data_IF_621271117178
#
_entry.id   IF_621271117178
#
_cell.length_a   1.000
_cell.length_b   1.000
_cell.length_c   1.000
_cell.angle_alpha   90.00
_cell.angle_beta   90.00
_cell.angle_gamma   90.00
#
_symmetry.space_group_name_H-M   'P 1'
#
loop_
_entity.id
_entity.type
_entity.pdbx_description
1 polymer ?
#
# COMPACT_ATOMS: atom_id res chain seq x y z
N UNK A 1 35.79 -8.98 -15.63
CA UNK A 1 34.33 -9.40 -15.74
C UNK A 1 32.92 -8.60 -16.40
N UNK A 2 32.56 -8.36 -17.40
CA UNK A 2 31.70 -7.47 -17.66
C UNK A 2 30.57 -8.34 -17.01
N UNK A 3 29.49 -7.27 -16.63
CA UNK A 3 27.91 -7.52 -16.30
C UNK A 3 27.36 -8.59 -17.46
N UNK A 4 26.69 -10.10 -17.19
CA UNK A 4 26.13 -10.35 -18.07
C UNK A 4 24.58 -9.63 -18.55
N UNK A 5 24.55 -9.53 -19.61
CA UNK A 5 23.28 -9.62 -20.38
C UNK A 5 21.95 -9.19 -19.03
N UNK A 6 21.62 -10.14 -18.46
CA UNK A 6 20.82 -10.44 -17.54
C UNK A 6 21.13 -9.20 -16.28
N UNK A 7 21.81 -9.06 -16.01
CA UNK A 7 22.62 -7.99 -15.12
C UNK A 7 22.33 -7.26 -14.45
N UNK A 8 22.47 -6.63 -16.37
CA UNK A 8 22.05 -5.41 -17.16
C UNK A 8 20.55 -5.09 -17.39
N UNK A 9 20.35 -5.90 -17.29
CA UNK A 9 18.31 -6.01 -17.97
C UNK A 9 17.59 -5.79 -16.33
N UNK A 10 18.03 -6.37 -15.08
CA UNK A 10 17.60 -6.02 -14.11
C UNK A 10 18.04 -4.84 -13.27
N UNK A 11 19.41 -4.59 -13.54
CA UNK A 11 19.59 -3.32 -13.08
C UNK A 11 18.56 -2.05 -13.70
N UNK A 12 18.26 -2.22 -15.05
CA UNK A 12 17.74 -1.37 -15.80
C UNK A 12 16.06 -1.40 -15.42
N UNK A 13 15.77 -2.59 -14.98
CA UNK A 13 14.10 -2.35 -14.56
C UNK A 13 14.07 -1.94 -13.30
N UNK A 14 15.12 -2.25 -12.15
CA UNK A 14 15.34 -1.38 -11.17
C UNK A 14 15.46 -0.32 -11.04
N UNK A 15 16.10 0.23 -11.97
CA UNK A 15 16.25 1.56 -12.25
C UNK A 15 14.91 2.58 -12.90
N UNK A 16 14.31 1.89 -13.20
CA UNK A 16 12.85 2.50 -13.66
C UNK A 16 11.60 2.41 -12.81
N UNK A 17 11.97 1.21 -12.07
CA UNK A 17 10.90 1.39 -10.84
C UNK A 17 10.73 2.41 -9.87
N UNK A 18 12.15 2.32 -9.23
CA UNK A 18 12.49 3.58 -8.61
C UNK A 18 12.18 4.92 -9.11
N UNK A 19 12.27 5.37 -10.63
CA UNK A 19 11.82 6.28 -11.05
C UNK A 19 10.70 6.98 -11.13
N UNK A 20 9.71 5.80 -11.50
CA UNK A 20 8.30 6.15 -11.54
C UNK A 20 7.86 6.17 -9.99
N UNK A 21 8.01 5.12 -8.78
CA UNK A 21 7.77 5.13 -7.45
C UNK A 21 7.16 6.57 -7.27
N UNK A 22 8.46 7.65 -6.87
CA UNK A 22 7.94 9.49 -6.87
C UNK A 22 6.38 9.75 -6.62
N UNK A 23 6.38 9.77 -7.73
CA UNK A 23 4.64 10.27 -7.94
C UNK A 23 3.61 9.78 -7.19
N UNK A 24 3.64 8.15 -6.79
CA UNK A 24 3.19 8.01 -5.97
C UNK A 24 3.05 8.05 -4.54
N UNK A 25 3.70 8.69 -3.53
CA UNK A 25 3.74 9.04 -2.56
C UNK A 25 3.61 10.54 -2.58
N UNK A 26 3.15 11.77 -3.11
CA UNK A 26 2.78 12.87 -3.50
C UNK A 26 0.78 12.88 -2.91
N UNK A 27 0.24 11.95 -3.33
CA UNK A 27 -0.91 11.82 -2.98
C UNK A 27 -1.29 11.72 -1.33
N UNK A 28 -0.35 11.47 -0.53
CA UNK A 28 -1.20 11.34 0.84
C UNK A 28 -0.55 13.43 2.01
N UNK A 29 0.09 14.20 0.99
CA UNK A 29 0.29 15.63 1.09
C UNK A 29 -0.29 16.50 0.95
N UNK A 30 -1.66 16.42 0.46
CA UNK A 30 -2.68 16.87 0.91
C UNK A 30 -3.08 17.47 2.53
N UNK A 31 -2.66 18.16 3.09
CA UNK A 31 -2.97 18.17 4.27
C UNK A 31 -4.55 18.64 4.04
N UNK A 32 -5.45 17.69 4.59
CA UNK A 32 -6.77 18.09 4.38
C UNK A 32 -7.15 19.61 5.50
N UNK A 33 -8.34 20.42 4.79
CA UNK A 33 -7.85 21.62 5.53
C UNK A 33 -8.04 21.72 6.43
N UNK A 34 -7.45 21.76 7.21
CA UNK A 34 -7.38 21.66 9.28
C UNK A 34 -8.21 23.20 9.55
N UNK A 35 -9.11 23.48 9.02
CA UNK A 35 -10.04 24.60 9.92
C UNK A 35 -11.42 23.81 10.11
N UNK A 36 -10.73 23.22 11.37
CA UNK A 36 -11.42 22.69 12.76
C UNK A 36 -12.93 21.94 12.32
N UNK A 37 -13.10 21.92 11.11
CA UNK A 37 -14.68 21.25 11.05
C UNK A 37 -15.07 19.74 11.19
N UNK A 38 -13.50 19.16 10.44
CA UNK A 38 -13.80 17.98 9.89
C UNK A 38 -13.90 16.89 10.95
N UNK A 39 -13.14 16.89 12.28
CA UNK A 39 -13.13 16.39 13.57
C UNK A 39 -14.57 17.44 14.35
N UNK A 40 -15.38 16.93 13.94
CA UNK A 40 -16.91 16.97 15.13
C UNK A 40 -16.85 17.33 16.43
N UNK A 41 -16.69 18.02 17.48
CA UNK A 41 -16.74 18.14 18.49
C UNK A 41 -16.80 17.15 19.14
N UNK A 42 -15.20 16.93 20.09
CA UNK A 42 -15.02 15.47 20.72
C UNK A 42 -16.46 15.09 21.69
N UNK A 43 -17.27 14.96 21.12
CA UNK A 43 -18.12 14.00 22.14
C UNK A 43 -17.77 12.69 22.61
N UNK A 44 -16.97 13.01 24.00
CA UNK A 44 -16.37 11.72 24.55
C UNK A 44 -17.54 10.25 23.19
N UNK A 45 -16.67 9.98 23.07
CA UNK A 45 -16.93 8.31 22.71
C UNK A 45 -15.61 7.14 22.16
N UNK A 46 -15.96 5.77 22.13
CA UNK A 46 -14.75 5.22 22.06
C UNK A 46 -14.64 4.63 20.62
N UNK A 47 -13.86 5.63 19.78
CA UNK A 47 -14.08 5.17 18.19
C UNK A 47 -12.82 4.83 17.70
N UNK A 48 -11.97 4.61 18.32
CA UNK A 48 -10.71 4.14 17.92
C UNK A 48 -10.70 2.69 17.47
N UNK A 49 -12.11 2.05 17.49
CA UNK A 49 -11.89 0.47 17.46
C UNK A 49 -12.67 -0.05 15.99
N UNK A 50 -13.75 0.59 15.33
CA UNK A 50 -14.47 0.02 14.60
C UNK A 50 -13.66 0.53 13.01
N UNK A 51 -13.25 1.76 13.00
CA UNK A 51 -12.65 2.42 11.63
C UNK A 51 -10.94 1.67 11.63
N UNK A 52 -10.08 1.41 12.52
CA UNK A 52 -9.11 0.83 12.09
C UNK A 52 -9.08 -1.12 11.26
N UNK A 53 -10.13 -1.35 12.33
CA UNK A 53 -10.35 -2.98 12.33
C UNK A 53 -10.60 -3.06 10.88
N UNK A 54 -11.86 -2.18 10.29
CA UNK A 54 -12.62 -2.36 9.12
C UNK A 54 -11.49 -2.24 7.96
N UNK A 55 -10.97 -0.92 7.75
CA UNK A 55 -9.44 -0.73 7.13
C UNK A 55 -8.40 -2.33 7.47
N UNK A 56 -7.95 -2.88 7.95
CA UNK A 56 -6.77 -3.78 8.51
C UNK A 56 -7.67 -5.10 8.17
N UNK A 57 -9.07 -5.08 8.14
CA UNK A 57 -9.96 -6.62 7.69
C UNK A 57 -9.84 -6.30 5.94
N UNK A 58 -10.19 -5.29 5.08
CA UNK A 58 -9.85 -5.41 4.01
C UNK A 58 -9.02 -5.59 3.00
N UNK A 59 -7.60 -5.06 3.91
CA UNK A 59 -6.21 -5.09 3.98
C UNK A 59 -6.27 -6.51 3.66
N UNK A 60 -6.53 -7.66 4.76
CA UNK A 60 -5.98 -8.56 4.82
C UNK A 60 -6.74 -9.48 3.51
N UNK A 61 -8.35 -9.25 3.29
CA UNK A 61 -8.90 -9.69 2.52
C UNK A 61 -7.98 -9.90 1.21
N UNK A 62 -7.24 -8.29 0.41
CA UNK A 62 -6.52 -8.35 -0.95
C UNK A 62 -5.34 -9.31 -0.72
N UNK A 63 -4.69 -9.06 0.52
CA UNK A 63 -3.23 -10.40 0.70
C UNK A 63 -3.70 -11.58 0.75
N UNK A 64 -4.85 -11.78 1.48
CA UNK A 64 -5.71 -13.41 0.99
C UNK A 64 -5.60 -14.05 -0.97
N UNK A 65 -5.97 -12.79 -1.21
CA UNK A 65 -6.72 -13.33 -2.94
C UNK A 65 -5.41 -12.98 -3.62
N UNK A 66 -4.46 -12.13 -3.20
CA UNK A 66 -3.17 -12.44 -3.98
C UNK A 66 -2.12 -13.48 -3.32
N UNK A 67 -2.18 -13.93 -1.92
CA UNK A 67 -2.06 -15.43 -2.44
C UNK A 67 -2.40 -16.80 -2.81
N UNK A 68 -3.68 -16.45 -2.54
CA UNK A 68 -4.35 -17.29 -3.23
C UNK A 68 -4.21 -17.85 -4.58
N UNK A 69 -4.27 -16.40 -5.31
CA UNK A 69 -3.43 -16.45 -7.10
C UNK A 69 -2.13 -17.54 -7.43
N UNK A 70 -1.06 -16.84 -5.83
CA UNK A 70 -0.01 -16.87 -6.35
C UNK A 70 0.47 -18.57 -6.00
N UNK A 71 -0.57 -19.07 -5.26
CA UNK A 71 -0.40 -20.66 -4.36
C UNK A 71 -2.06 -21.08 -4.42
N UNK A 72 -2.10 -21.22 -5.85
CA UNK A 72 -3.10 -22.10 -5.96
C UNK A 72 -3.48 -23.31 -5.40
N UNK A 73 -4.24 -24.04 -4.46
CA UNK A 73 -4.53 -24.84 -3.89
C UNK A 73 -4.38 -26.26 -3.93
N UNK A 74 -4.41 -26.50 -5.48
CA UNK A 74 -4.46 -27.58 -6.58
C UNK A 74 -3.30 -28.58 -6.25
N UNK A 75 -2.74 -28.77 -5.10
CA UNK A 75 -1.93 -30.11 -4.73
C UNK A 75 -1.94 -30.36 -2.83
N UNK A 76 -3.30 -31.46 -2.91
CA UNK A 76 -3.21 -32.51 -2.48
C UNK A 76 -3.85 -32.37 -1.37
#
# INVERSE_FOLDING_TARGET
MFPSRATLMLAACIFLMVLVMPSMCEAAYRKPPFNGSIFGKRGNNNDYDSGGKASLSSMCEIVVEACQSWFPQDKK
#
